data_IF_071938393771
#
_entry.id   IF_071938393771
#
_cell.length_a   1.000
_cell.length_b   1.000
_cell.length_c   1.000
_cell.angle_alpha   90.00
_cell.angle_beta   90.00
_cell.angle_gamma   90.00
#
_symmetry.space_group_name_H-M   'P 1'
#
loop_
_entity.id
_entity.type
_entity.pdbx_description
1 polymer ?
#
# COMPACT_ATOMS: atom_id res chain seq x y z
N UNK A 1 -41.00 -3.37 1.69
CA UNK A 1 -40.29 -2.12 0.55
C UNK A 1 -39.66 -1.22 2.05
N UNK A 2 -38.28 -1.32 2.17
CA UNK A 2 -37.14 -0.98 2.61
C UNK A 2 -36.69 0.07 1.66
N UNK A 3 -36.98 1.32 2.14
CA UNK A 3 -35.85 2.49 2.10
C UNK A 3 -34.63 2.07 2.30
N UNK A 4 -33.75 1.90 1.30
CA UNK A 4 -32.09 2.56 1.65
C UNK A 4 -31.97 3.71 1.38
N UNK A 5 -31.68 4.69 2.01
CA UNK A 5 -31.01 5.94 2.37
C UNK A 5 -29.85 5.90 1.43
N UNK A 6 -30.16 6.12 0.26
CA UNK A 6 -29.06 6.58 -0.98
C UNK A 6 -28.46 8.34 0.25
N UNK A 7 -27.21 7.91 0.84
CA UNK A 7 -26.26 8.61 0.61
C UNK A 7 -25.19 9.35 -0.40
N UNK A 8 -25.80 9.67 -1.24
CA UNK A 8 -25.24 10.34 -2.54
C UNK A 8 -23.83 11.47 -2.05
N UNK A 9 -22.87 11.00 -2.66
CA UNK A 9 -22.36 11.94 -3.12
C UNK A 9 -23.23 12.75 -4.15
N UNK A 10 -23.46 14.58 -3.79
CA UNK A 10 -23.83 15.69 -4.81
C UNK A 10 -22.67 15.42 -6.02
N UNK A 11 -22.78 15.19 -6.99
CA UNK A 11 -22.12 15.29 -8.14
C UNK A 11 -21.95 16.59 -8.10
N UNK A 12 -20.72 16.70 -8.05
CA UNK A 12 -20.03 17.77 -9.45
C UNK A 12 -19.91 17.74 -10.63
N UNK A 13 -20.69 18.74 -11.50
CA UNK A 13 -20.25 19.26 -12.79
C UNK A 13 -18.89 18.54 -13.14
N UNK A 14 -17.64 19.19 -12.91
CA UNK A 14 -16.18 18.67 -12.93
C UNK A 14 -16.11 17.09 -12.60
N UNK A 15 -16.63 16.50 -11.60
CA UNK A 15 -16.63 15.04 -11.76
C UNK A 15 -17.36 14.29 -12.18
N UNK A 16 -18.30 14.37 -12.71
CA UNK A 16 -18.92 13.58 -14.13
C UNK A 16 -18.07 13.37 -15.46
N UNK A 17 -17.40 14.65 -15.45
CA UNK A 17 -16.31 14.63 -16.89
C UNK A 17 -15.07 13.59 -16.54
N UNK A 18 -14.69 13.74 -15.53
CA UNK A 18 -13.26 13.36 -15.19
C UNK A 18 -13.45 11.79 -14.49
N UNK A 19 -12.97 10.72 -15.50
CA UNK A 19 -12.90 8.85 -15.25
C UNK A 19 -11.92 8.76 -14.12
N UNK A 20 -11.79 7.56 -13.77
CA UNK A 20 -11.14 7.08 -12.55
C UNK A 20 -9.51 7.05 -13.28
N UNK A 21 -9.60 7.24 -14.32
CA UNK A 21 -7.93 6.60 -14.90
C UNK A 21 -7.58 8.13 -14.74
N UNK A 22 -8.23 9.33 -15.59
CA UNK A 22 -7.84 10.18 -15.48
C UNK A 22 -7.55 10.78 -14.26
N UNK A 23 -8.17 10.36 -12.98
CA UNK A 23 -8.25 10.90 -11.37
C UNK A 23 -6.55 10.40 -11.18
N UNK A 24 -6.83 8.72 -11.33
CA UNK A 24 -5.77 8.45 -11.08
C UNK A 24 -4.79 8.82 -11.14
N UNK A 25 -4.09 8.83 -12.86
CA UNK A 25 -2.80 9.75 -13.32
C UNK A 25 -2.47 11.15 -12.97
N UNK A 26 -3.98 12.36 -12.83
CA UNK A 26 -3.32 13.45 -12.15
C UNK A 26 -2.92 13.18 -10.60
N UNK A 27 -3.52 12.33 -9.79
CA UNK A 27 -3.34 12.02 -8.35
C UNK A 27 -1.93 11.41 -8.22
N UNK A 28 -1.23 10.57 -9.36
CA UNK A 28 -0.07 9.79 -9.10
C UNK A 28 1.49 10.77 -9.86
N UNK A 29 0.74 11.65 -10.49
CA UNK A 29 1.59 12.89 -11.40
C UNK A 29 2.01 13.99 -10.46
N UNK A 30 1.10 14.03 -9.45
CA UNK A 30 1.09 15.31 -8.34
C UNK A 30 1.92 14.33 -6.87
N UNK A 31 2.45 13.31 -6.87
CA UNK A 31 3.21 12.86 -5.92
C UNK A 31 4.76 12.88 -6.34
N UNK A 32 5.34 13.27 -5.69
CA UNK A 32 7.23 13.36 -5.50
C UNK A 32 7.69 12.00 -5.41
N UNK A 33 8.07 11.89 -7.02
CA UNK A 33 8.10 10.50 -7.85
C UNK A 33 9.27 9.58 -6.90
N UNK A 34 9.17 8.31 -6.24
CA UNK A 34 9.68 7.55 -5.96
C UNK A 34 8.96 6.04 -6.12
N UNK A 35 9.72 4.78 -5.82
CA UNK A 35 9.04 3.37 -5.97
C UNK A 35 7.59 3.36 -5.13
N UNK A 36 7.18 4.22 -4.27
CA UNK A 36 5.87 4.34 -3.60
C UNK A 36 4.40 4.63 -5.07
N UNK A 37 5.32 5.47 -5.88
CA UNK A 37 4.98 5.79 -7.49
C UNK A 37 4.07 4.46 -8.01
N UNK A 38 5.01 3.48 -8.17
CA UNK A 38 4.81 2.61 -8.73
C UNK A 38 3.85 1.22 -7.89
N UNK A 39 4.28 0.97 -7.14
CA UNK A 39 3.15 0.13 -6.30
C UNK A 39 1.92 0.63 -5.76
N UNK A 40 1.63 2.07 -6.28
CA UNK A 40 0.39 2.90 -5.80
C UNK A 40 -0.72 2.97 -7.72
N UNK A 41 0.70 2.72 -8.40
CA UNK A 41 -0.19 2.59 -9.72
C UNK A 41 -0.89 1.52 -10.11
N UNK A 42 0.28 0.51 -9.92
CA UNK A 42 -0.66 -1.22 -10.00
C UNK A 42 -1.83 -1.57 -9.15
N UNK A 43 -2.07 -0.60 -8.06
CA UNK A 43 -2.84 -0.89 -6.81
C UNK A 43 -4.20 -0.18 -7.73
N UNK A 44 -4.45 0.87 -7.74
CA UNK A 44 -5.30 1.51 -8.43
C UNK A 44 -5.68 1.48 -9.75
N UNK A 45 -4.81 1.04 -10.72
CA UNK A 45 -5.36 0.03 -11.91
C UNK A 45 -6.11 -1.27 -11.91
N UNK A 46 -5.67 -2.01 -10.69
CA UNK A 46 -6.65 -2.98 -10.05
C UNK A 46 -8.00 -2.93 -9.54
N UNK A 47 -7.93 -1.66 -8.88
CA UNK A 47 -9.02 -1.24 -8.28
C UNK A 47 -10.25 -0.46 -9.30
N UNK A 48 -9.33 0.28 -10.08
CA UNK A 48 -10.23 0.78 -11.31
C UNK A 48 -11.30 0.00 -11.81
N UNK A 49 -10.32 -1.18 -12.69
CA UNK A 49 -10.49 -2.26 -13.25
C UNK A 49 -11.91 -3.14 -12.61
N UNK A 50 -11.64 -3.07 -11.24
CA UNK A 50 -12.86 -3.70 -10.58
C UNK A 50 -13.96 -3.20 -10.15
N UNK A 51 -13.70 -1.96 -9.99
CA UNK A 51 -15.15 -0.52 -9.99
C UNK A 51 -15.56 -0.79 -11.24
N UNK A 52 -14.78 -0.59 -12.48
CA UNK A 52 -15.69 -0.53 -14.25
C UNK A 52 -16.28 -1.73 -14.03
N UNK A 53 -15.98 -2.84 -13.49
CA UNK A 53 -16.90 -4.07 -14.05
C UNK A 53 -18.11 -4.18 -13.32
N UNK A 54 -17.93 -3.09 -11.89
CA UNK A 54 -19.80 -2.62 -11.74
C UNK A 54 -20.52 -1.74 -11.88
N UNK A 55 -20.04 -0.89 -13.24
CA UNK A 55 -19.91 0.32 -13.94
C UNK A 55 -20.14 1.50 -13.31
N UNK A 56 -19.22 1.43 -12.64
CA UNK A 56 -18.63 2.83 -11.64
C UNK A 56 -17.12 3.15 -12.81
N UNK A 57 -17.42 4.37 -13.86
CA UNK A 57 -15.71 4.95 -14.11
C UNK A 57 -15.99 5.98 -14.44
N UNK A 58 -16.51 7.09 -13.79
CA UNK A 58 -16.02 8.65 -12.88
C UNK A 58 -16.22 8.38 -11.47
N UNK A 59 -14.85 9.36 -11.01
CA UNK A 59 -14.96 9.86 -10.24
C UNK A 59 -16.10 9.80 -8.72
N UNK A 60 -16.84 10.67 -9.61
CA UNK A 60 -18.40 11.44 -8.69
C UNK A 60 -19.26 9.96 -8.49
N UNK A 61 -18.95 8.75 -9.12
CA UNK A 61 -20.16 7.50 -9.25
C UNK A 61 -19.68 7.00 -8.23
N UNK A 62 -18.26 7.36 -7.37
CA UNK A 62 -17.59 6.31 -5.94
C UNK A 62 -18.85 6.44 -4.76
N UNK A 63 -19.59 5.68 -5.09
CA UNK A 63 -19.89 5.85 -3.56
C UNK A 63 -19.36 4.90 -2.08
N UNK A 64 -20.09 5.87 -0.80
CA UNK A 64 -19.71 4.63 0.18
C UNK A 64 -19.91 3.31 -0.19
N UNK A 65 -21.20 3.01 -0.90
CA UNK A 65 -21.49 1.23 -1.18
C UNK A 65 -20.83 0.40 -1.72
N UNK A 66 -20.15 1.38 -2.72
CA UNK A 66 -18.22 0.67 -3.62
C UNK A 66 -17.80 0.27 -3.09
N UNK A 67 -17.28 1.48 -1.77
CA UNK A 67 -15.84 1.13 -0.96
C UNK A 67 -15.99 0.09 -0.21
N UNK A 68 -17.60 0.28 0.81
CA UNK A 68 -17.80 -1.11 1.44
C UNK A 68 -17.47 -2.34 0.84
N UNK A 69 -18.11 -2.94 -0.51
CA UNK A 69 -17.90 -4.33 -1.07
C UNK A 69 -16.18 -4.10 -1.34
N UNK A 70 -15.70 -2.93 -1.64
CA UNK A 70 -14.53 -3.47 -2.08
C UNK A 70 -13.77 -3.53 -0.74
N UNK A 71 -13.89 -2.82 0.28
CA UNK A 71 -13.07 -3.25 1.86
C UNK A 71 -13.77 -5.05 2.15
N UNK A 72 -14.72 -5.33 2.11
CA UNK A 72 -15.48 -7.25 2.28
C UNK A 72 -14.83 -7.96 1.00
N UNK A 73 -14.49 -7.51 -0.17
CA UNK A 73 -13.42 -7.88 -1.28
C UNK A 73 -12.04 -7.97 -0.57
N UNK A 74 -11.35 -7.39 -0.09
CA UNK A 74 -10.19 -7.52 0.68
C UNK A 74 -10.25 -8.16 2.16
N UNK A 75 -11.24 -7.75 2.82
CA UNK A 75 -10.98 -8.94 3.44
C UNK A 75 -11.59 -10.50 3.03
N UNK A 76 -12.31 -10.84 2.25
CA UNK A 76 -12.16 -11.92 1.76
C UNK A 76 -11.05 -12.50 1.42
N UNK A 77 -10.20 -11.94 0.82
CA UNK A 77 -8.68 -12.08 -0.07
C UNK A 77 -7.99 -12.54 1.01
N UNK A 78 -8.22 -12.02 2.41
CA UNK A 78 -7.73 -11.77 3.65
C UNK A 78 -7.85 -13.94 4.59
N UNK A 79 -8.80 -13.43 4.34
CA UNK A 79 -9.11 -14.90 5.35
C UNK A 79 -9.69 -15.99 4.14
N UNK A 80 -9.03 -16.07 2.59
CA UNK A 80 -8.72 -16.88 2.07
C UNK A 80 -6.64 -16.91 1.78
N UNK A 81 -5.97 -15.88 2.84
CA UNK A 81 -4.71 -15.94 2.75
C UNK A 81 -3.97 -15.62 1.03
N UNK A 82 -5.03 -15.13 0.24
CA UNK A 82 -4.59 -14.61 -1.10
C UNK A 82 -3.49 -13.29 -0.97
N UNK A 83 -4.23 -12.37 -0.07
CA UNK A 83 -3.30 -11.64 0.94
C UNK A 83 -2.59 -11.53 2.46
N UNK A 84 -1.98 -10.60 2.62
CA UNK A 84 -1.75 -10.08 4.31
C UNK A 84 -2.69 -9.15 4.41
N UNK A 85 -3.01 -9.57 5.90
CA UNK A 85 -4.15 -8.29 6.32
C UNK A 85 -3.29 -6.82 6.05
N UNK A 86 -2.23 -6.43 6.18
CA UNK A 86 -1.39 -5.07 5.94
C UNK A 86 -1.70 -4.46 4.22
N UNK A 87 -1.30 -5.73 3.54
CA UNK A 87 -1.55 -5.91 2.19
C UNK A 87 -2.66 -5.15 1.80
N UNK A 88 -3.98 -5.34 2.53
CA UNK A 88 -5.55 -5.23 2.24
C UNK A 88 -5.76 -3.80 2.78
N UNK A 89 -5.04 -3.56 3.75
CA UNK A 89 -5.00 -1.90 4.24
C UNK A 89 -4.29 -1.45 3.74
N UNK A 90 -2.97 -1.71 3.04
CA UNK A 90 -2.28 -0.70 1.80
C UNK A 90 -2.84 -0.32 0.37
N UNK A 91 -4.32 -1.48 0.02
CA UNK A 91 -4.44 -1.73 -1.07
C UNK A 91 -6.14 -0.53 -1.02
N UNK A 92 -6.28 -0.63 0.48
CA UNK A 92 -7.60 0.65 0.86
C UNK A 92 -6.78 1.78 0.94
N UNK A 93 -6.11 2.48 1.49
CA UNK A 93 -5.19 3.52 1.64
C UNK A 93 -4.81 4.55 0.48
N UNK A 94 -4.47 3.29 -0.77
CA UNK A 94 -4.01 3.91 -2.06
C UNK A 94 -5.32 4.52 -2.42
N UNK A 95 -6.46 3.71 -3.16
CA UNK A 95 -7.41 4.01 -2.41
C UNK A 95 -7.92 5.35 -2.38
N UNK A 96 -7.96 5.36 -0.73
CA UNK A 96 -8.76 6.91 0.26
C UNK A 96 -7.25 7.86 -0.40
N UNK A 97 -6.63 7.98 -0.53
CA UNK A 97 -5.59 9.00 -1.10
C UNK A 97 -5.89 9.44 -2.34
N UNK A 98 -6.27 8.63 -3.43
CA UNK A 98 -6.46 9.09 -4.28
C UNK A 98 -8.09 9.81 -3.99
N UNK A 99 -9.20 9.26 -3.65
CA UNK A 99 -10.45 10.08 -3.37
C UNK A 99 -10.38 11.01 -2.52
N UNK A 100 -9.33 11.23 -1.89
CA UNK A 100 -8.82 12.68 -0.54
C UNK A 100 -8.37 13.86 -1.88
N UNK A 101 -7.39 13.18 -2.44
CA UNK A 101 -6.55 14.28 -3.77
C UNK A 101 -8.32 14.43 -4.51
N UNK A 102 -9.29 13.53 -5.02
CA UNK A 102 -10.60 14.14 -5.55
C UNK A 102 -11.44 15.12 -4.79
N UNK A 103 -11.54 14.97 -3.76
CA UNK A 103 -12.04 15.94 -3.12
C UNK A 103 -11.25 17.36 -2.75
N UNK A 104 -10.09 17.16 -2.78
CA UNK A 104 -9.44 18.59 -2.90
C UNK A 104 -9.31 19.71 -4.29
N UNK A 105 -9.47 18.43 -5.00
CA UNK A 105 -10.28 19.18 -6.56
C UNK A 105 -11.56 19.33 -6.86
N UNK A 106 -12.89 19.64 -5.88
CA UNK A 106 -14.32 19.59 -6.13
C UNK A 106 -14.73 18.95 -6.89
N UNK A 107 -13.76 17.23 -7.01
CA UNK A 107 -14.61 16.45 -8.19
C UNK A 107 -15.72 15.39 -6.94
N UNK A 108 -15.81 15.52 -5.95
CA UNK A 108 -16.30 15.02 -4.66
C UNK A 108 -16.37 15.79 -3.90
N UNK A 109 -17.73 15.71 -3.03
CA UNK A 109 -18.11 16.51 -1.94
C UNK A 109 -17.08 16.93 -0.52
N UNK A 110 -17.04 15.30 -0.76
CA UNK A 110 -16.11 14.32 0.59
C UNK A 110 -15.41 13.16 0.23
N UNK A 111 -14.40 12.77 0.63
CA UNK A 111 -13.79 11.51 0.72
C UNK A 111 -14.77 10.31 1.19
N UNK A 112 -15.64 9.60 0.41
CA UNK A 112 -16.15 8.64 1.22
C UNK A 112 -15.66 7.48 1.65
N UNK A 113 -14.07 7.48 1.62
CA UNK A 113 -13.60 6.07 1.86
C UNK A 113 -13.33 6.42 3.63
N UNK A 114 -13.42 7.55 4.04
CA UNK A 114 -13.04 7.95 5.53
C UNK A 114 -14.41 7.85 6.46
N UNK A 115 -15.12 7.10 6.24
CA UNK A 115 -16.24 6.62 6.67
C UNK A 115 -15.86 5.53 7.90
N UNK A 116 -16.62 5.79 8.84
CA UNK A 116 -16.42 4.65 9.97
C UNK A 116 -16.79 3.15 9.34
N UNK A 117 -17.90 3.39 8.54
CA UNK A 117 -18.37 1.89 8.18
C UNK A 117 -17.53 1.15 7.06
N UNK A 118 -16.37 2.23 6.08
CA UNK A 118 -15.40 1.54 5.65
C UNK A 118 -14.11 1.38 6.31
N UNK A 119 -14.04 1.67 7.46
CA UNK A 119 -12.79 1.19 7.92
C UNK A 119 -12.88 0.11 8.80
N UNK A 120 -14.30 0.13 9.32
CA UNK A 120 -14.56 -1.05 9.80
C UNK A 120 -14.76 -2.58 9.28
N UNK A 121 -14.75 -2.48 8.41
CA UNK A 121 -14.68 -3.79 7.21
C UNK A 121 -13.88 -4.08 6.68
N UNK A 122 -12.55 -3.21 7.25
CA UNK A 122 -11.45 -3.65 7.07
C UNK A 122 -10.53 -4.52 8.02
N UNK A 123 -9.68 -5.78 7.66
CA UNK A 123 -9.26 -6.54 8.53
C UNK A 123 -8.74 -6.21 9.33
N UNK A 124 -8.17 -6.26 10.64
CA UNK A 124 -7.74 -6.08 11.75
C UNK A 124 -6.37 -5.73 11.41
N UNK A 125 -5.59 -4.71 12.06
CA UNK A 125 -3.93 -5.33 11.17
C UNK A 125 -3.31 -5.52 12.71
N UNK A 126 -2.77 -6.62 13.23
CA UNK A 126 -2.13 -6.85 14.41
C UNK A 126 -0.55 -5.70 13.98
N UNK A 127 -0.72 -4.63 14.24
CA UNK A 127 0.39 -3.47 14.46
C UNK A 127 1.71 -4.29 14.84
N UNK A 128 1.44 -5.35 15.91
CA UNK A 128 2.87 -5.76 16.55
C UNK A 128 3.78 -6.68 15.48
N UNK A 129 3.43 -7.13 14.20
CA UNK A 129 4.24 -7.71 13.45
C UNK A 129 4.90 -6.66 12.93
N UNK A 130 5.08 -5.29 12.70
CA UNK A 130 5.68 -4.59 12.07
C UNK A 130 7.29 -4.15 12.79
N UNK A 131 7.28 -4.50 14.14
CA UNK A 131 8.45 -4.69 15.02
C UNK A 131 9.25 -5.82 15.13
N UNK A 132 8.62 -7.23 14.36
CA UNK A 132 9.04 -8.58 14.51
C UNK A 132 9.14 -9.46 13.16
N UNK A 133 9.31 -8.04 11.82
CA UNK A 133 9.90 -8.55 10.97
C UNK A 133 11.50 -9.02 11.25
N UNK A 134 12.21 -10.01 11.58
CA UNK A 134 13.42 -10.64 11.82
C UNK A 134 13.62 -10.88 10.10
N UNK A 135 14.54 -9.84 9.62
CA UNK A 135 15.00 -10.66 7.95
C UNK A 135 15.21 -12.00 8.33
N UNK A 136 16.24 -12.06 9.29
CA UNK A 136 17.07 -13.70 9.32
C UNK A 136 16.35 -14.30 10.16
N UNK A 137 16.11 -15.75 10.33
CA UNK A 137 16.22 -16.97 11.20
C UNK A 137 17.86 -16.95 12.55
N UNK A 138 17.45 -17.18 13.44
CA UNK A 138 18.74 -16.95 14.36
C UNK A 138 19.98 -17.74 13.74
N UNK A 139 19.69 -18.90 12.96
CA UNK A 139 20.64 -19.84 12.06
C UNK A 139 21.70 -18.64 10.94
N UNK A 140 20.35 -18.13 10.07
CA UNK A 140 20.71 -17.42 8.62
C UNK A 140 22.07 -15.90 9.67
N UNK A 141 21.03 -15.62 10.19
CA UNK A 141 22.22 -14.63 11.34
C UNK A 141 23.67 -14.98 11.90
N UNK A 142 23.51 -16.27 12.53
CA UNK A 142 25.07 -16.49 12.87
C UNK A 142 25.88 -16.67 11.73
N UNK A 143 25.42 -17.75 10.74
CA UNK A 143 26.18 -17.62 9.40
C UNK A 143 26.61 -15.95 8.38
N UNK A 144 25.78 -15.32 8.31
CA UNK A 144 25.89 -14.02 8.44
C UNK A 144 27.39 -13.25 8.94
N UNK A 145 27.35 -13.46 10.17
CA UNK A 145 27.93 -12.73 11.28
C UNK A 145 29.33 -13.74 11.38
N UNK A 146 29.21 -15.10 11.07
CA UNK A 146 30.56 -15.60 11.12
C UNK A 146 30.97 -15.31 9.47
N UNK A 147 30.34 -15.36 8.32
CA UNK A 147 31.09 -14.70 7.15
C UNK A 147 31.78 -13.21 7.21
N UNK A 148 31.15 -12.57 7.63
CA UNK A 148 31.21 -11.14 7.72
C UNK A 148 32.86 -11.18 8.62
N UNK A 149 32.99 -11.79 9.64
CA UNK A 149 33.79 -11.82 10.38
C UNK A 149 35.21 -12.52 9.79
N UNK A 150 34.94 -13.74 9.19
CA UNK A 150 36.08 -14.70 8.62
C UNK A 150 36.34 -13.69 7.46
N UNK A 151 35.39 -12.88 6.47
CA UNK A 151 36.24 -12.16 5.34
C UNK A 151 36.85 -10.95 6.08
N UNK A 152 36.33 -10.21 6.72
CA UNK A 152 37.02 -9.06 7.19
C UNK A 152 38.72 -9.61 7.73
N UNK A 153 39.02 -10.61 8.73
CA UNK A 153 40.04 -11.03 8.97
C UNK A 153 40.95 -11.57 7.83
N UNK A 154 40.55 -12.11 7.07
CA UNK A 154 41.17 -13.16 5.69
C UNK A 154 41.43 -11.35 4.85
N UNK A 155 40.50 -11.04 4.38
CA UNK A 155 41.25 -9.59 3.65
C UNK A 155 42.52 -8.77 4.37
N UNK A 156 42.47 -8.74 5.66
CA UNK A 156 43.28 -8.37 6.55
C UNK A 156 44.94 -8.93 6.40
N UNK A 157 44.65 -10.07 6.33
CA UNK A 157 45.78 -11.11 6.52
C UNK A 157 46.62 -11.23 4.78
N UNK A 158 45.15 -11.30 4.22
CA UNK A 158 45.71 -11.73 2.51
C UNK A 158 45.81 -10.90 1.87
N UNK A 159 45.29 -9.13 2.04
CA UNK A 159 45.21 -7.81 1.15
C UNK A 159 44.63 -8.28 -0.42
N UNK A 160 43.61 -9.31 0.05
CA UNK A 160 43.16 -9.99 -1.88
C UNK A 160 42.11 -8.75 -1.79
N UNK A 161 41.65 -8.12 -1.18
CA UNK A 161 40.39 -7.01 -1.24
C UNK A 161 40.88 -6.02 -0.19
N UNK A 162 39.91 -4.81 -0.58
CA UNK A 162 40.01 -3.53 0.51
C UNK A 162 39.89 -4.03 1.73
N UNK A 163 40.35 -3.80 2.53
CA UNK A 163 40.37 -4.60 3.87
C UNK A 163 39.40 -3.61 5.03
N UNK A 164 39.53 -2.05 4.64
CA UNK A 164 38.92 -0.81 5.30
C UNK A 164 37.40 -1.15 4.50
N UNK A 165 37.10 -1.68 3.39
CA UNK A 165 36.00 -1.78 2.80
C UNK A 165 34.71 -3.37 3.45
N UNK A 166 36.39 -4.47 4.09
CA UNK A 166 35.53 -5.39 4.61
C UNK A 166 35.07 -5.50 5.83
N UNK A 167 36.39 -4.63 7.06
CA UNK A 167 35.95 -4.15 8.00
C UNK A 167 34.48 -3.53 8.51
N UNK A 168 34.07 -2.41 7.65
CA UNK A 168 33.13 -1.46 7.07
C UNK A 168 31.78 -2.68 7.13
N UNK A 169 31.96 -3.72 6.09
CA UNK A 169 30.72 -4.39 6.30
C UNK A 169 30.35 -4.99 6.57
N UNK A 170 31.62 -6.05 8.19
CA UNK A 170 31.32 -6.56 9.25
C UNK A 170 30.76 -5.72 9.86
N UNK A 171 30.88 -4.76 10.76
CA UNK A 171 30.25 -3.74 11.29
C UNK A 171 29.01 -3.28 10.56
N UNK A 172 28.40 -2.89 9.70
CA UNK A 172 27.18 -3.17 9.28
C UNK A 172 26.45 -4.30 10.14
N UNK A 173 26.98 -5.55 9.21
CA UNK A 173 26.50 -6.91 9.17
C UNK A 173 26.08 -6.97 10.74
N UNK A 174 26.94 -6.70 11.47
CA UNK A 174 26.94 -6.76 13.64
C UNK A 174 26.24 -5.93 13.58
N UNK A 175 25.33 -4.38 13.18
CA UNK A 175 24.44 -4.12 13.52
C UNK A 175 23.11 -4.02 13.55
N UNK A 176 23.00 -4.73 11.94
CA UNK A 176 21.68 -5.11 11.06
C UNK A 176 21.29 -6.57 11.42
N UNK A 177 22.26 -7.21 12.14
CA UNK A 177 21.56 -8.52 12.68
C UNK A 177 21.14 -9.08 13.55
#
# INVERSE_FOLDING_TARGET
MIDLAQNDATPTDRGSETTLQDAARLYLGAQDSGVYASNATHILERWIGWAEDRGVTNIDEVSKRLLTNYATRLRRRTESNAIAASTAQNYFDVVAGLLTYAARRDWLQSNPARTEAAENELPAVDNGGRATQQFWSPATREELVRWADWRAEDALDHDWMDGEAAVRDRALVAIFA
#
